data_IF_880481961387
#
_entry.id   IF_880481961387
#
_cell.length_a   1.000
_cell.length_b   1.000
_cell.length_c   1.000
_cell.angle_alpha   90.00
_cell.angle_beta   90.00
_cell.angle_gamma   90.00
#
_symmetry.space_group_name_H-M   'P 1'
#
loop_
_entity.id
_entity.type
_entity.pdbx_description
1 polymer ?
#
# COMPACT_ATOMS: atom_id res chain seq x y z
N UNK A 1 23.28 -4.70 5.90
CA UNK A 1 22.12 -4.04 6.89
C UNK A 1 20.93 -4.54 6.70
N UNK A 2 20.89 -5.06 7.73
CA UNK A 2 19.52 -5.41 8.32
C UNK A 2 18.62 -4.06 8.37
N UNK A 3 17.83 -4.17 6.93
CA UNK A 3 16.86 -3.32 7.34
C UNK A 3 15.13 -4.24 8.29
N UNK A 4 14.96 -3.16 9.40
CA UNK A 4 14.13 -4.17 10.00
C UNK A 4 12.96 -3.83 9.08
N UNK A 5 12.81 -2.88 8.26
CA UNK A 5 11.48 -3.08 7.12
C UNK A 5 12.04 -3.75 5.88
N UNK A 6 11.65 -4.81 5.12
CA UNK A 6 11.68 -5.67 4.07
C UNK A 6 10.45 -4.76 3.32
N UNK A 7 11.02 -4.08 2.19
CA UNK A 7 10.27 -3.55 0.84
C UNK A 7 8.60 -4.23 0.67
N UNK A 8 7.64 -3.23 0.58
CA UNK A 8 6.17 -4.06 -0.13
C UNK A 8 6.03 -3.14 -1.27
N UNK A 9 6.08 -4.10 -2.22
CA UNK A 9 5.27 -3.07 -3.24
C UNK A 9 3.89 -3.92 -3.60
N UNK A 10 2.67 -2.99 -3.35
CA UNK A 10 1.79 -3.20 -2.90
C UNK A 10 0.90 -2.95 -4.43
N UNK A 11 0.00 -3.89 -5.18
CA UNK A 11 -0.28 -3.00 -6.69
C UNK A 11 -1.89 -3.34 -6.24
N UNK A 12 -2.07 -2.04 -6.45
CA UNK A 12 -3.80 -1.68 -6.49
C UNK A 12 -4.69 -1.67 -7.37
N UNK A 13 -4.64 -2.79 -8.44
CA UNK A 13 -5.90 -2.61 -9.20
C UNK A 13 -7.06 -1.62 -9.59
N UNK A 14 -7.61 -1.05 -8.55
CA UNK A 14 -8.49 -0.73 -8.52
C UNK A 14 -10.04 -1.31 -9.18
N UNK A 15 -10.62 -0.51 -9.78
CA UNK A 15 -11.65 -1.37 -10.53
C UNK A 15 -11.61 -1.91 -12.16
N UNK A 16 -10.68 -2.54 -12.12
CA UNK A 16 -9.96 -3.19 -13.30
C UNK A 16 -9.90 -4.61 -13.23
N UNK A 17 -9.78 -5.19 -14.00
CA UNK A 17 -9.88 -6.66 -14.47
C UNK A 17 -10.94 -7.33 -13.73
N UNK A 18 -11.45 -8.56 -14.65
CA UNK A 18 -12.95 -9.05 -14.24
C UNK A 18 -11.90 -10.74 -13.68
N UNK A 19 -12.39 -11.57 -13.20
CA UNK A 19 -11.90 -12.87 -12.07
C UNK A 19 -10.82 -13.37 -12.99
N UNK A 20 -11.40 -13.55 -14.44
CA UNK A 20 -10.62 -14.47 -16.19
C UNK A 20 -9.09 -13.68 -15.92
N UNK A 21 -9.33 -12.69 -16.36
CA UNK A 21 -8.36 -11.59 -16.49
C UNK A 21 -7.33 -11.81 -15.38
N UNK A 22 -7.55 -11.49 -14.14
CA UNK A 22 -6.90 -11.31 -12.45
C UNK A 22 -6.05 -13.08 -12.72
N UNK A 23 -6.90 -14.07 -13.05
CA UNK A 23 -5.85 -15.15 -12.94
C UNK A 23 -4.88 -15.10 -13.83
N UNK A 24 -4.93 -14.70 -15.18
CA UNK A 24 -4.53 -14.65 -16.38
C UNK A 24 -2.98 -13.93 -16.00
N UNK A 25 -3.44 -12.57 -15.30
CA UNK A 25 -2.53 -11.48 -14.48
C UNK A 25 -1.50 -12.25 -13.80
N UNK A 26 -1.98 -12.64 -12.71
CA UNK A 26 -1.17 -13.61 -11.58
C UNK A 26 -0.42 -14.28 -12.41
N UNK A 27 -0.60 -15.64 -13.10
CA UNK A 27 0.20 -16.43 -13.21
C UNK A 27 1.22 -15.90 -14.48
N UNK A 28 1.04 -14.78 -15.43
CA UNK A 28 1.95 -14.32 -16.24
C UNK A 28 3.11 -13.37 -15.31
N UNK A 29 2.55 -12.44 -14.41
CA UNK A 29 3.86 -12.15 -13.00
C UNK A 29 4.53 -12.91 -12.67
N UNK A 30 3.59 -14.39 -12.53
CA UNK A 30 4.24 -14.96 -11.60
C UNK A 30 5.82 -15.68 -12.52
N UNK A 31 5.66 -15.81 -13.70
CA UNK A 31 6.29 -16.47 -14.81
C UNK A 31 7.24 -15.16 -14.85
N UNK A 32 6.96 -14.51 -15.23
CA UNK A 32 7.90 -13.01 -15.09
C UNK A 32 8.81 -12.91 -14.31
N UNK A 33 8.73 -12.87 -12.88
CA UNK A 33 9.28 -12.53 -11.88
C UNK A 33 10.16 -13.61 -11.60
N UNK A 34 9.72 -14.83 -11.83
CA UNK A 34 10.57 -16.61 -12.00
C UNK A 34 11.44 -16.37 -12.83
N UNK A 35 11.40 -16.13 -14.49
CA UNK A 35 12.23 -16.19 -15.43
C UNK A 35 13.50 -14.48 -15.08
N UNK A 36 12.67 -13.58 -14.04
CA UNK A 36 13.81 -12.40 -14.15
C UNK A 36 14.51 -13.10 -12.36
N UNK A 37 14.58 -14.18 -11.69
CA UNK A 37 15.13 -14.78 -10.61
C UNK A 37 14.70 -13.47 -9.71
N UNK A 38 13.67 -13.20 -9.56
CA UNK A 38 12.70 -12.39 -8.04
C UNK A 38 13.16 -13.38 -6.72
N UNK A 39 13.19 -12.33 -6.20
CA UNK A 39 14.17 -12.72 -4.86
C UNK A 39 12.76 -12.70 -3.58
N UNK A 40 11.88 -13.37 -3.66
CA UNK A 40 10.40 -13.14 -2.18
C UNK A 40 11.16 -12.51 -0.85
N UNK A 41 12.46 -13.48 -0.67
CA UNK A 41 12.86 -12.71 0.83
C UNK A 41 13.84 -11.35 0.42
N UNK A 42 13.76 -10.60 -0.53
CA UNK A 42 14.17 -9.24 -0.49
C UNK A 42 13.25 -8.22 -0.61
N UNK A 43 11.85 -8.56 -1.32
CA UNK A 43 10.96 -7.53 -1.61
C UNK A 43 9.83 -8.59 -1.55
N UNK A 44 8.51 -7.82 -0.82
CA UNK A 44 6.99 -8.40 -0.66
C UNK A 44 6.88 -7.64 -2.03
N UNK A 45 5.72 -8.54 -2.61
CA UNK A 45 4.96 -7.77 -3.61
C UNK A 45 3.08 -8.40 -2.71
N UNK A 46 2.54 -7.69 -2.95
CA UNK A 46 1.29 -7.90 -2.68
C UNK A 46 0.38 -7.82 -4.13
N UNK A 47 -1.03 -7.96 -3.98
CA UNK A 47 -1.80 -8.00 -4.94
C UNK A 47 -3.14 -7.58 -4.22
N UNK A 48 -4.11 -6.53 -5.00
CA UNK A 48 -4.68 -6.12 -4.44
C UNK A 48 -6.08 -6.03 -5.56
N UNK A 49 -6.96 -6.95 -6.01
CA UNK A 49 -7.33 -6.91 -6.86
C UNK A 49 -9.27 -7.10 -6.23
N UNK A 50 -9.77 -6.27 -6.76
CA UNK A 50 -11.52 -6.48 -7.16
C UNK A 50 -11.89 -7.18 -6.04
N UNK A 51 -13.06 -6.70 -5.49
CA UNK A 51 -13.23 -7.95 -4.03
C UNK A 51 -14.24 -9.32 -5.32
N UNK A 52 -14.64 -8.95 -6.53
CA UNK A 52 -15.42 -9.72 -7.63
C UNK A 52 -14.09 -10.94 -7.37
N UNK A 53 -12.44 -10.83 -7.41
CA UNK A 53 -11.64 -11.59 -7.98
C UNK A 53 -10.93 -12.11 -7.22
N UNK A 54 -10.99 -11.69 -5.86
CA UNK A 54 -10.46 -12.63 -4.90
C UNK A 54 -10.19 -13.95 -4.67
N UNK A 55 -11.60 -14.25 -4.42
CA UNK A 55 -11.25 -16.05 -4.40
C UNK A 55 -10.59 -16.93 -5.44
N UNK A 56 -11.28 -16.17 -6.67
CA UNK A 56 -10.04 -16.56 -8.21
C UNK A 56 -8.47 -16.44 -7.68
N UNK A 57 -8.19 -15.08 -7.16
CA UNK A 57 -6.39 -14.92 -6.91
C UNK A 57 -6.26 -15.87 -5.54
N UNK A 58 -6.59 -16.04 -4.86
CA UNK A 58 -6.61 -16.64 -4.10
C UNK A 58 -6.32 -18.11 -3.54
N UNK A 59 -7.46 -18.88 -4.59
CA UNK A 59 -7.47 -20.48 -5.22
C UNK A 59 -6.24 -20.24 -5.97
N UNK A 60 -5.68 -19.35 -7.35
CA UNK A 60 -4.69 -19.51 -8.12
C UNK A 60 -2.86 -19.22 -6.45
N UNK A 61 -3.22 -18.87 -5.80
CA UNK A 61 -1.88 -18.35 -5.37
C UNK A 61 -1.64 -19.56 -4.05
N UNK A 62 -2.82 -20.06 -3.96
CA UNK A 62 -2.49 -21.21 -2.85
C UNK A 62 -1.95 -22.59 -3.65
N UNK A 63 -2.97 -22.73 -5.06
CA UNK A 63 -2.27 -24.00 -5.51
C UNK A 63 -1.18 -24.24 -6.19
N UNK A 64 -0.48 -23.09 -6.86
CA UNK A 64 0.72 -23.01 -7.51
C UNK A 64 1.58 -22.17 -6.37
N UNK A 65 1.55 -22.31 -4.72
CA UNK A 65 2.25 -21.50 -3.93
C UNK A 65 2.95 -20.19 -4.88
N UNK A 66 2.34 -19.29 -4.97
CA UNK A 66 3.15 -18.23 -5.39
C UNK A 66 3.25 -17.03 -4.03
N UNK A 67 4.40 -16.69 -4.75
CA UNK A 67 4.66 -15.91 -3.45
C UNK A 67 4.56 -14.11 -3.17
N UNK A 68 3.27 -14.23 -3.71
CA UNK A 68 2.41 -12.80 -3.44
C UNK A 68 1.17 -12.76 -1.78
N UNK A 69 1.63 -11.83 -1.53
CA UNK A 69 0.38 -11.39 -0.53
C UNK A 69 -0.94 -11.02 -1.15
N UNK A 70 -1.74 -11.67 -0.35
CA UNK A 70 -3.04 -11.16 -1.51
C UNK A 70 -3.87 -9.76 0.14
N UNK A 71 -4.27 -8.76 -0.61
CA UNK A 71 -4.99 -7.61 -0.16
C UNK A 71 -6.18 -7.36 -0.81
N UNK A 72 -6.85 -6.96 0.03
CA UNK A 72 -8.41 -5.91 -0.03
C UNK A 72 -8.13 -4.74 -0.44
N UNK A 73 -8.94 -3.81 -1.54
CA UNK A 73 -9.41 -2.57 -1.55
C UNK A 73 -9.69 -1.96 -1.01
N UNK A 74 -10.50 -2.32 0.30
CA UNK A 74 -11.60 -1.86 1.22
C UNK A 74 -12.26 -3.18 2.24
N UNK A 75 -12.68 -2.18 3.55
CA UNK A 75 -13.71 -3.05 4.42
C UNK A 75 -14.19 -2.25 4.93
N UNK A 76 -15.59 -2.84 5.37
CA UNK A 76 -16.91 -2.21 6.38
C UNK A 76 -16.06 -2.32 7.28
N UNK A 77 -16.15 -0.87 8.20
CA UNK A 77 -16.54 -0.60 9.67
C UNK A 77 -17.49 -1.89 10.97
N UNK A 78 -18.04 -2.26 10.25
CA UNK A 78 -18.86 -3.19 10.98
C UNK A 78 -18.76 -4.69 10.15
N UNK A 79 -18.62 -5.89 11.95
CA UNK A 79 -18.30 -7.21 11.11
C UNK A 79 -19.56 -7.95 10.55
N UNK A 80 -20.58 -7.58 10.50
CA UNK A 80 -21.87 -8.67 10.09
C UNK A 80 -23.19 -7.81 10.06
N UNK A 81 -24.26 -8.49 9.71
CA UNK A 81 -25.48 -7.39 9.81
C UNK A 81 -26.27 -7.17 8.73
N UNK A 82 -27.13 -5.88 9.14
CA UNK A 82 -27.49 -5.22 7.95
C UNK A 82 -26.93 -4.00 7.24
N UNK A 83 -26.17 -4.57 6.60
CA UNK A 83 -25.29 -3.94 5.81
C UNK A 83 -25.04 -4.12 4.48
N UNK A 84 -25.91 -4.04 3.17
CA UNK A 84 -26.09 -4.80 2.46
C UNK A 84 -25.11 -3.97 1.31
N UNK A 85 -24.01 -4.79 1.24
CA UNK A 85 -23.49 -4.49 0.27
C UNK A 85 -21.86 -4.46 0.56
N UNK A 86 -21.40 -4.46 1.97
CA UNK A 86 -20.08 -3.90 2.51
C UNK A 86 -19.48 -5.45 2.71
N UNK A 87 -18.67 -5.36 2.57
CA UNK A 87 -17.12 -6.48 3.05
C UNK A 87 -16.75 -6.47 4.25
N UNK A 88 -17.25 -7.44 5.03
CA UNK A 88 -16.59 -7.64 6.42
C UNK A 88 -14.91 -7.79 6.02
N UNK A 89 -14.23 -7.84 7.41
CA UNK A 89 -12.92 -8.02 7.43
C UNK A 89 -12.86 -9.64 7.93
N UNK A 90 -14.24 -10.36 8.53
CA UNK A 90 -13.67 -11.53 8.70
C UNK A 90 -13.55 -12.03 7.52
N UNK A 91 -15.01 -11.56 6.27
CA UNK A 91 -14.87 -12.05 4.65
C UNK A 91 -13.37 -12.59 4.42
N UNK A 92 -12.58 -11.48 4.03
CA UNK A 92 -11.42 -10.96 4.05
C UNK A 92 -10.68 -12.08 4.54
N UNK A 93 -10.68 -12.48 5.98
CA UNK A 93 -9.95 -13.06 6.14
C UNK A 93 -9.75 -14.74 6.38
N UNK A 94 -10.98 -14.95 5.86
CA UNK A 94 -11.73 -16.25 5.41
C UNK A 94 -11.37 -16.49 4.04
N UNK A 95 -10.70 -15.20 3.17
CA UNK A 95 -10.24 -15.22 2.07
C UNK A 95 -8.52 -15.33 2.26
N UNK A 96 -8.19 -15.57 3.38
CA UNK A 96 -6.51 -15.40 3.68
C UNK A 96 -6.31 -14.38 2.91
N UNK A 97 -6.66 -12.52 2.80
CA UNK A 97 -6.45 -11.49 2.99
C UNK A 97 -5.01 -11.12 3.93
N UNK A 98 -4.19 -10.74 3.96
CA UNK A 98 -2.96 -10.51 4.73
C UNK A 98 -2.97 -8.78 4.87
N UNK A 99 -3.28 -7.89 3.87
CA UNK A 99 -3.52 -6.87 3.96
C UNK A 99 -4.88 -6.36 3.10
N UNK A 100 -5.09 -5.02 4.08
CA UNK A 100 -6.55 -4.24 3.37
C UNK A 100 -5.84 -2.53 3.17
N UNK A 101 -6.65 -1.95 2.21
CA UNK A 101 -6.27 -0.74 1.63
C UNK A 101 -7.54 0.23 2.46
N UNK A 102 -6.64 1.08 3.55
CA UNK A 102 -8.47 2.00 4.48
C UNK A 102 -8.39 3.42 4.31
N UNK A 103 -9.02 4.09 3.60
CA UNK A 103 -8.94 5.54 3.30
C UNK A 103 -8.32 5.78 1.98
N UNK A 104 -7.89 5.29 1.47
CA UNK A 104 -6.98 5.12 0.03
C UNK A 104 -8.19 6.75 -0.72
N UNK A 105 -7.34 7.87 -1.04
CA UNK A 105 -7.66 9.48 -1.51
C UNK A 105 -9.33 9.03 -2.77
N UNK A 106 -9.44 7.79 -3.24
CA UNK A 106 -10.34 7.71 -4.17
C UNK A 106 -11.77 7.25 -3.34
N UNK A 107 -11.60 6.44 -2.36
CA UNK A 107 -12.63 6.45 -1.27
C UNK A 107 -13.25 7.83 -0.56
N UNK A 108 -12.15 8.62 -0.23
CA UNK A 108 -12.61 9.97 0.29
C UNK A 108 -13.18 10.75 -0.77
N UNK A 109 -12.87 10.79 -1.65
CA UNK A 109 -13.41 11.63 -2.74
C UNK A 109 -15.26 11.11 -2.90
N UNK A 110 -14.81 10.21 -3.41
CA UNK A 110 -16.03 9.57 -4.47
C UNK A 110 -16.90 8.87 -3.19
N UNK A 111 -16.60 8.37 -1.97
CA UNK A 111 -17.51 7.96 -1.12
C UNK A 111 -17.90 8.64 0.30
N UNK A 112 -17.00 9.81 0.70
CA UNK A 112 -17.16 10.60 1.34
C UNK A 112 -16.80 9.98 3.03
N UNK A 113 -15.56 8.99 2.44
CA UNK A 113 -15.06 8.66 4.20
C UNK A 113 -14.27 10.02 4.67
N UNK A 114 -14.41 10.01 5.82
CA UNK A 114 -13.77 10.81 6.69
C UNK A 114 -12.80 10.28 7.49
N UNK A 115 -11.76 10.84 8.32
CA UNK A 115 -10.59 10.02 8.93
C UNK A 115 -11.39 9.22 10.05
N UNK A 116 -12.56 9.42 10.74
CA UNK A 116 -13.16 9.17 11.99
C UNK A 116 -13.24 7.64 10.86
N UNK A 117 -13.80 7.74 9.73
CA UNK A 117 -14.46 6.21 9.01
C UNK A 117 -13.18 5.55 8.82
N UNK A 118 -12.22 5.99 8.51
CA UNK A 118 -10.92 5.27 8.34
C UNK A 118 -10.48 4.57 9.33
N UNK A 119 -10.26 5.46 10.30
CA UNK A 119 -9.76 5.27 11.88
C UNK A 119 -11.29 3.74 12.54
N UNK A 120 -12.05 4.19 12.06
CA UNK A 120 -12.77 2.70 12.28
C UNK A 120 -12.37 1.46 11.53
N UNK A 121 -12.53 2.18 10.01
CA UNK A 121 -11.94 0.56 9.29
C UNK A 121 -10.68 0.12 9.65
N UNK A 122 -9.62 0.92 10.17
CA UNK A 122 -7.86 0.56 10.67
C UNK A 122 -8.82 -0.07 11.58
N UNK A 123 -9.29 -0.52 12.83
CA UNK A 123 -9.42 -0.92 13.70
C UNK A 123 -10.70 -2.27 13.53
N UNK A 124 -11.05 -2.36 12.49
CA UNK A 124 -12.08 -2.99 11.72
C UNK A 124 -11.04 -4.51 11.60
N UNK A 125 -10.08 -4.04 10.70
CA UNK A 125 -9.26 -4.76 9.95
C UNK A 125 -8.17 -5.71 11.02
N UNK A 126 -7.48 -4.18 12.09
CA UNK A 126 -6.74 -5.48 13.17
C UNK A 126 -7.29 -6.26 13.62
N UNK A 127 -8.82 -5.84 14.14
CA UNK A 127 -9.55 -6.89 14.96
C UNK A 127 -9.74 -8.14 14.25
N UNK A 128 -9.66 -8.10 12.70
CA UNK A 128 -9.58 -9.71 11.64
C UNK A 128 -8.35 -10.01 11.69
N UNK A 129 -6.81 -9.57 12.10
CA UNK A 129 -5.85 -9.85 12.14
C UNK A 129 -5.46 -9.46 10.50
N UNK A 130 -6.10 -8.48 9.88
CA UNK A 130 -5.65 -7.82 8.53
C UNK A 130 -4.63 -6.99 9.30
N UNK A 131 -3.81 -6.46 7.68
CA UNK A 131 -2.60 -5.43 8.22
C UNK A 131 -3.08 -4.33 7.08
N UNK A 132 -3.77 -3.32 8.01
CA UNK A 132 -4.49 -2.04 7.29
C UNK A 132 -3.14 -1.54 6.63
N UNK A 133 -3.31 -0.70 4.78
CA UNK A 133 -1.93 -0.28 4.64
C UNK A 133 -3.34 1.39 4.64
N UNK A 134 -2.94 2.21 5.47
CA UNK A 134 -3.36 3.64 5.87
C UNK A 134 -3.12 4.81 4.66
N UNK A 135 -4.04 4.71 4.38
CA UNK A 135 -3.86 5.81 3.33
C UNK A 135 -4.15 7.52 3.36
N UNK A 136 -3.08 8.11 3.57
CA UNK A 136 -3.10 9.83 3.49
C UNK A 136 -2.45 10.59 2.67
N UNK A 137 -2.53 11.70 2.44
CA UNK A 137 -2.39 12.40 1.07
C UNK A 137 -3.17 13.64 1.43
N UNK A 138 -2.60 14.72 0.65
CA UNK A 138 -3.00 15.98 0.31
C UNK A 138 -3.33 16.50 -0.78
N UNK A 139 -4.62 17.29 -1.15
CA UNK A 139 -4.72 17.71 -2.15
C UNK A 139 -4.01 19.27 -2.85
N UNK A 140 -4.08 19.21 -4.42
CA UNK A 140 -3.19 20.68 -4.91
C UNK A 140 -3.19 21.65 -3.50
N UNK A 141 -4.52 22.22 -3.34
CA UNK A 141 -5.26 23.49 -2.52
C UNK A 141 -4.62 22.85 -1.07
N UNK A 142 -4.38 21.96 -0.39
CA UNK A 142 -4.04 21.84 1.02
C UNK A 142 -2.17 21.75 0.91
N UNK A 143 -1.69 21.51 -0.51
CA UNK A 143 -0.32 22.06 -0.57
C UNK A 143 0.01 23.26 -0.68
N UNK A 144 -0.70 24.07 -1.46
CA UNK A 144 -0.40 25.16 -1.51
C UNK A 144 -0.33 26.17 -0.18
N UNK A 145 -2.12 25.56 0.48
CA UNK A 145 -1.66 26.48 1.79
C UNK A 145 -1.00 25.89 3.44
N UNK A 146 -0.57 24.80 3.48
CA UNK A 146 -0.40 24.21 4.36
C UNK A 146 0.80 23.28 4.07
N UNK A 147 1.33 23.03 3.00
CA UNK A 147 2.59 22.06 2.73
C UNK A 147 2.30 20.68 2.68
N UNK A 148 3.01 20.26 2.05
CA UNK A 148 3.01 18.19 1.73
C UNK A 148 2.79 17.62 2.88
N UNK A 149 3.12 18.31 4.28
CA UNK A 149 3.38 17.37 5.46
C UNK A 149 2.59 17.53 6.15
N UNK A 150 1.76 18.62 6.23
CA UNK A 150 0.50 18.76 7.08
C UNK A 150 -0.74 18.16 7.13
N UNK A 151 -1.59 18.16 6.20
CA UNK A 151 -2.69 16.81 5.98
C UNK A 151 -2.22 15.47 6.34
N UNK A 152 -1.28 15.34 5.81
CA UNK A 152 -1.56 14.00 5.55
C UNK A 152 -0.89 13.41 7.55
N UNK A 153 0.08 14.19 8.14
CA UNK A 153 0.37 14.48 9.43
C UNK A 153 -1.04 14.38 10.21
N UNK A 154 -2.09 15.25 10.37
CA UNK A 154 -2.93 15.33 10.83
C UNK A 154 -4.25 14.20 10.12
N UNK A 155 -4.68 13.36 9.13
CA UNK A 155 -4.93 12.56 8.95
C UNK A 155 -4.37 11.16 9.50
N UNK A 156 -3.07 10.82 9.76
CA UNK A 156 -2.95 10.01 10.40
C UNK A 156 -2.45 10.00 11.97
N UNK A 157 -2.77 11.50 12.73
CA UNK A 157 -2.93 11.11 13.91
C UNK A 157 -3.96 11.20 14.41
N UNK A 158 -5.39 10.80 13.84
CA UNK A 158 -6.52 11.11 13.98
C UNK A 158 -6.61 8.98 14.13
N UNK A 159 -6.18 8.60 13.01
CA UNK A 159 -6.37 7.20 13.02
C UNK A 159 -5.49 6.40 13.71
N UNK A 160 -4.11 7.22 14.08
CA UNK A 160 -3.29 6.13 15.34
C UNK A 160 -3.77 6.93 16.47
N UNK A 161 -4.33 7.99 17.20
CA UNK A 161 -5.22 7.86 17.59
C UNK A 161 -5.56 7.01 18.61
N UNK A 162 -6.57 6.04 17.57
CA UNK A 162 -7.29 4.76 18.05
C UNK A 162 -6.96 3.32 18.03
N UNK A 163 -5.50 3.84 17.75
CA UNK A 163 -4.66 2.31 17.72
C UNK A 163 -3.91 2.12 18.91
N UNK A 164 -3.98 0.86 19.29
CA UNK A 164 -3.02 0.35 20.40
C UNK A 164 -1.08 0.68 19.61
N UNK A 165 -0.42 0.91 20.42
CA UNK A 165 1.20 1.21 20.27
C UNK A 165 1.58 -0.24 19.71
N UNK A 166 1.22 -1.47 19.95
CA UNK A 166 1.73 -2.60 19.33
C UNK A 166 0.98 -3.15 18.13
N UNK A 167 -0.27 -2.45 17.42
CA UNK A 167 -0.60 -2.73 16.02
C UNK A 167 0.40 -2.88 14.97
N UNK A 168 -0.10 -3.32 14.10
CA UNK A 168 0.83 -3.48 13.31
C UNK A 168 -0.25 -3.32 11.66
N UNK A 169 0.61 -1.96 11.50
CA UNK A 169 -0.18 -1.64 10.25
C UNK A 169 1.34 -0.83 9.57
N UNK A 170 0.78 -0.37 7.86
CA UNK A 170 1.71 0.17 7.01
C UNK A 170 1.07 1.63 6.41
N UNK A 171 1.70 2.46 6.42
CA UNK A 171 1.29 3.75 5.61
C UNK A 171 1.61 4.15 4.41
N UNK A 172 0.53 4.78 3.96
CA UNK A 172 0.82 4.86 2.38
C UNK A 172 0.79 6.38 2.04
N UNK A 173 1.98 7.13 1.94
CA UNK A 173 1.33 8.61 1.33
C UNK A 173 1.36 8.68 0.05
N UNK A 174 0.11 9.47 -0.51
CA UNK A 174 -0.78 9.69 -1.60
C UNK A 174 -0.22 11.38 -1.77
N UNK A 175 -0.01 11.59 -2.29
CA UNK A 175 0.44 13.11 -3.11
C UNK A 175 -1.15 13.08 -3.82
N UNK A 176 -1.81 13.76 -3.66
CA UNK A 176 -3.29 13.28 -4.56
C UNK A 176 -3.32 14.48 -5.81
N UNK A 177 -2.79 15.38 -5.42
CA UNK A 177 -2.50 16.32 -6.92
C UNK A 177 -1.63 15.61 -8.43
N UNK A 178 -0.38 14.52 -7.40
CA UNK A 178 -0.14 13.18 -8.44
C UNK A 178 -0.94 12.37 -8.96
N UNK A 179 -1.94 11.91 -8.43
CA UNK A 179 -2.56 10.88 -8.99
C UNK A 179 -2.78 11.03 -10.22
N UNK A 180 -2.57 9.98 -10.91
CA UNK A 180 -3.18 10.25 -12.26
C UNK A 180 -3.02 11.32 -13.87
N UNK A 181 -2.21 11.93 -12.99
CA UNK A 181 -1.65 13.30 -13.80
C UNK A 181 -0.47 13.16 -14.63
N UNK A 182 -0.07 12.22 -14.45
CA UNK A 182 1.36 11.98 -15.22
C UNK A 182 2.41 12.63 -14.59
N UNK A 183 2.06 13.49 -13.52
CA UNK A 183 3.10 14.44 -12.47
C UNK A 183 3.42 13.19 -11.33
N UNK A 184 4.67 13.33 -10.57
CA UNK A 184 4.94 12.47 -9.53
C UNK A 184 6.06 13.25 -8.64
N UNK A 185 5.44 13.24 -7.71
CA UNK A 185 6.50 13.79 -6.42
C UNK A 185 7.87 13.55 -6.75
N UNK A 186 8.99 14.55 -6.57
CA UNK A 186 10.57 14.16 -6.36
C UNK A 186 10.55 13.35 -5.21
N UNK A 187 11.30 12.30 -5.54
CA UNK A 187 11.73 11.19 -4.33
C UNK A 187 12.30 12.22 -2.78
N UNK A 188 12.66 13.34 -2.83
CA UNK A 188 12.90 14.27 -1.82
C UNK A 188 12.03 14.51 -0.94
N UNK A 189 10.39 14.75 -2.07
CA UNK A 189 9.52 15.37 -1.38
C UNK A 189 8.89 14.20 -0.92
N UNK A 190 9.00 13.13 -1.23
CA UNK A 190 8.38 11.62 -1.34
C UNK A 190 8.86 11.42 0.38
N UNK A 191 10.39 11.26 0.69
CA UNK A 191 11.38 11.77 1.69
C UNK A 191 10.66 12.39 2.93
N UNK A 192 10.73 13.67 2.23
CA UNK A 192 10.44 14.81 3.60
C UNK A 192 9.24 14.30 4.37
N UNK A 193 8.00 13.79 3.47
CA UNK A 193 6.81 13.44 3.90
C UNK A 193 6.80 12.31 4.98
N UNK A 194 7.54 11.15 4.47
CA UNK A 194 7.30 9.98 5.09
C UNK A 194 8.20 10.63 6.16
N UNK A 195 9.14 10.94 6.20
CA UNK A 195 10.18 11.35 7.72
C UNK A 195 9.24 12.04 8.77
N UNK A 196 8.26 12.91 8.21
CA UNK A 196 7.16 13.46 8.80
C UNK A 196 5.92 12.67 9.34
N UNK A 197 5.55 11.83 8.98
CA UNK A 197 4.51 10.51 8.88
C UNK A 197 5.40 9.56 9.98
N UNK A 198 6.33 9.32 9.93
CA UNK A 198 7.72 8.38 10.80
C UNK A 198 7.50 8.80 12.23
N UNK A 199 7.71 10.52 11.89
CA UNK A 199 7.91 11.42 13.36
C UNK A 199 6.36 11.30 14.18
N UNK A 200 5.52 11.38 13.49
CA UNK A 200 4.36 10.89 14.28
C UNK A 200 3.87 9.54 14.28
N UNK A 201 4.29 8.43 13.62
CA UNK A 201 4.14 7.24 14.19
C UNK A 201 5.39 7.74 15.98
N UNK A 202 6.29 7.77 15.87
CA UNK A 202 7.23 7.94 16.64
C UNK A 202 6.62 8.74 17.99
N UNK A 203 6.03 9.80 18.10
CA UNK A 203 5.21 10.25 18.88
C UNK A 203 4.13 9.44 19.45
N UNK A 204 3.18 9.28 19.07
CA UNK A 204 2.13 8.82 19.36
C UNK A 204 2.17 7.08 19.96
N UNK A 205 3.53 6.17 19.25
CA UNK A 205 3.39 5.08 19.21
C UNK A 205 4.65 4.55 19.61
N UNK A 206 5.35 5.31 20.22
CA UNK A 206 7.17 4.74 20.36
C UNK A 206 7.97 4.24 19.57
N UNK A 207 9.81 4.71 19.18
CA UNK A 207 10.26 3.89 18.67
C UNK A 207 10.46 2.81 18.24
N UNK A 208 9.65 1.63 18.82
CA UNK A 208 9.54 0.33 18.36
C UNK A 208 8.61 0.64 17.20
N UNK A 209 7.87 1.32 17.46
CA UNK A 209 6.28 1.06 16.01
C UNK A 209 6.87 1.67 14.82
N UNK A 210 7.61 2.83 14.89
CA UNK A 210 8.44 3.92 14.18
C UNK A 210 9.40 3.52 13.49
N UNK A 211 10.13 2.14 14.02
CA UNK A 211 11.24 1.79 13.42
C UNK A 211 10.79 0.64 12.56
N UNK A 212 9.66 -0.26 12.78
CA UNK A 212 9.14 -1.18 12.30
C UNK A 212 7.97 -0.92 11.33
N UNK A 213 7.61 0.57 11.21
CA UNK A 213 6.48 -0.02 10.40
C UNK A 213 6.90 0.74 8.82
N UNK A 214 6.43 0.07 8.26
CA UNK A 214 6.70 0.78 6.41
C UNK A 214 5.80 1.91 5.88
N UNK A 215 6.42 2.77 5.65
CA UNK A 215 5.61 3.65 4.56
C UNK A 215 5.76 3.84 3.23
N UNK A 216 4.67 3.51 2.46
CA UNK A 216 4.75 3.04 1.18
C UNK A 216 4.78 4.82 0.29
N UNK A 217 5.45 5.04 -0.95
CA UNK A 217 4.42 6.18 -1.70
C UNK A 217 3.66 5.66 -2.38
N UNK A 218 3.31 6.38 -2.88
CA UNK A 218 1.53 5.94 -3.29
C UNK A 218 1.13 7.10 -4.30
N UNK A 219 2.00 7.49 -4.93
CA UNK A 219 1.64 8.65 -6.34
C UNK A 219 2.34 7.95 -7.41
N UNK A 220 2.64 8.46 -8.63
CA UNK A 220 2.80 8.14 -9.88
C UNK A 220 3.90 7.12 -9.67
N UNK A 221 4.27 6.09 -9.87
CA UNK A 221 5.20 5.09 -9.38
C UNK A 221 5.63 4.28 -10.95
N UNK A 222 6.49 4.39 -11.54
CA UNK A 222 6.95 3.43 -12.78
C UNK A 222 8.19 2.96 -12.73
N UNK A 223 8.66 1.86 -13.78
CA UNK A 223 9.82 0.98 -13.33
C UNK A 223 10.53 2.10 -13.29
N UNK A 224 10.96 3.47 -14.62
CA UNK A 224 12.10 4.35 -14.36
C UNK A 224 12.23 4.98 -13.20
N UNK A 225 11.39 4.98 -12.39
CA UNK A 225 11.23 6.11 -11.58
C UNK A 225 11.61 5.70 -10.05
N UNK A 226 11.20 4.37 -9.35
CA UNK A 226 10.72 3.49 -8.43
C UNK A 226 12.02 3.57 -7.28
N UNK A 227 13.45 2.70 -8.31
CA UNK A 227 14.65 3.18 -7.72
C UNK A 227 15.02 4.81 -6.85
N UNK A 228 14.79 5.37 -7.89
CA UNK A 228 14.90 7.09 -7.02
C UNK A 228 14.20 7.08 -5.62
N UNK A 229 13.08 6.42 -5.27
CA UNK A 229 12.03 6.57 -4.37
C UNK A 229 12.61 5.56 -3.28
N UNK A 230 13.14 3.80 -4.01
CA UNK A 230 13.54 3.52 -2.88
C UNK A 230 15.19 3.41 -2.60
N UNK A 231 15.36 4.72 -2.53
CA UNK A 231 16.93 5.30 -2.14
C UNK A 231 17.07 5.87 -0.78
N UNK A 232 15.84 6.37 -0.31
CA UNK A 232 15.62 6.88 0.61
C UNK A 232 14.89 6.35 1.73
N UNK A 233 15.34 6.75 2.83
CA UNK A 233 15.60 5.84 3.82
C UNK A 233 14.23 5.76 4.42
N UNK A 234 13.43 6.70 4.55
CA UNK A 234 11.94 6.65 4.86
C UNK A 234 11.04 5.86 4.27
N UNK A 235 11.13 5.58 2.96
CA UNK A 235 10.36 5.16 1.68
C UNK A 235 10.75 3.59 1.83
N UNK A 236 9.74 2.68 1.87
CA UNK A 236 9.76 1.55 2.44
C UNK A 236 9.12 0.45 1.45
N UNK A 237 8.65 1.23 0.34
CA UNK A 237 8.17 0.70 -0.65
C UNK A 237 7.19 0.94 -1.54
N UNK A 238 5.82 0.62 -2.19
CA UNK A 238 5.17 1.74 -3.31
C UNK A 238 3.77 0.62 -3.40
N UNK A 239 2.44 1.70 -3.32
CA UNK A 239 1.68 1.50 -3.40
C UNK A 239 1.34 1.84 -5.03
N UNK A 240 1.03 0.78 -5.64
CA UNK A 240 1.31 1.29 -7.54
C UNK A 240 -0.49 1.07 -7.75
N UNK A 241 -0.83 2.40 -8.68
CA UNK A 241 -2.25 1.54 -9.38
C UNK A 241 -1.93 1.67 -10.98
N UNK A 242 -2.07 2.41 -11.74
CA UNK A 242 -2.18 2.41 -13.19
C UNK A 242 -0.78 1.06 -13.71
N UNK A 243 0.10 1.20 -13.11
CA UNK A 243 1.27 0.52 -13.45
C UNK A 243 1.65 -0.84 -13.07
N UNK A 244 1.04 -1.32 -12.00
CA UNK A 244 0.40 -2.49 -11.65
C UNK A 244 -0.65 -3.49 -12.44
N UNK A 245 -1.03 -2.71 -13.51
CA UNK A 245 -2.19 -3.52 -14.51
C UNK A 245 -1.37 -3.90 -15.87
N UNK A 246 -0.24 -3.69 -15.82
CA UNK A 246 1.06 -4.06 -16.88
C UNK A 246 1.51 -5.46 -16.07
N UNK A 247 2.37 -6.46 -16.71
CA UNK A 247 3.05 -7.42 -16.40
C UNK A 247 4.42 -6.88 -16.14
N UNK A 248 4.98 -6.53 -17.40
CA UNK A 248 5.94 -6.09 -17.73
C UNK A 248 6.48 -4.94 -16.64
N UNK A 249 5.69 -3.78 -16.51
CA UNK A 249 6.00 -2.45 -15.54
C UNK A 249 5.89 -3.11 -14.20
N UNK A 250 4.95 -3.65 -13.87
CA UNK A 250 4.92 -4.21 -12.15
C UNK A 250 6.26 -4.97 -11.48
N UNK A 251 6.43 -6.48 -13.22
CA UNK A 251 7.44 -6.83 -12.19
C UNK A 251 8.87 -6.75 -12.34
N UNK A 252 9.08 -5.41 -13.23
CA UNK A 252 10.17 -4.29 -13.25
C UNK A 252 9.87 -3.75 -11.77
N UNK A 253 9.29 -2.92 -11.44
CA UNK A 253 9.23 -1.86 -10.12
C UNK A 253 9.23 -3.02 -9.01
N UNK A 254 8.79 -4.18 -9.18
CA UNK A 254 9.12 -5.21 -7.94
C UNK A 254 10.53 -5.58 -8.01
N UNK A 255 10.90 -5.89 -9.07
CA UNK A 255 12.23 -6.03 -9.41
C UNK A 255 13.46 -5.11 -9.11
N UNK A 256 13.14 -3.88 -8.31
CA UNK A 256 13.89 -2.86 -7.98
C UNK A 256 15.51 -2.57 -7.56
N UNK A 257 15.68 -3.84 -6.56
CA UNK A 257 17.12 -4.01 -6.11
C UNK A 257 18.03 -5.00 -7.48
N UNK A 258 17.73 -4.79 -8.45
CA UNK A 258 18.63 -5.32 -9.60
C UNK A 258 18.52 -4.22 -10.32
N UNK A 259 17.99 -3.26 -10.17
CA UNK A 259 18.07 -2.26 -10.94
C UNK A 259 18.82 -0.79 -10.77
N UNK A 260 18.84 -0.96 -9.60
CA UNK A 260 19.62 0.08 -8.49
C UNK A 260 21.05 -0.45 -8.39
N UNK A 261 22.18 0.17 -9.08
CA UNK A 261 22.88 0.36 -9.07
C UNK A 261 23.79 0.87 -8.08
N UNK A 262 24.09 0.40 -7.09
CA UNK A 262 24.51 0.85 -5.88
C UNK A 262 25.84 1.50 -6.29
N UNK A 263 26.02 2.90 -6.77
CA UNK A 263 26.99 4.19 -6.76
C UNK A 263 27.89 3.48 -5.33
N UNK A 264 28.88 2.92 -6.40
CA UNK A 264 30.17 2.89 -5.56
C UNK A 264 30.75 3.79 -5.16
N UNK A 265 30.71 4.82 -3.68
CA UNK A 265 31.35 5.89 -3.28
C UNK A 265 32.65 6.25 -3.95
N UNK A 266 32.93 6.80 -4.90
CA UNK A 266 34.42 7.12 -4.97
C UNK A 266 35.08 8.27 -4.08
#
# INVERSE_FOLDING_TARGET
>A
MDTLRRPLIAGNWKMNLDHLQSIAFVQKLAWALKDANYQANEVEIGVFPPFTDLRSVQTLINADSLPFALGAQDLSMHDEGAHTGDISGAFLRALECEYVITGHSERRADHGETDDVVAAKTRAAIKHALVPIICVGESAEDLELHGASKVPCDQLRVVLASLAPTDTYVVAYEPIWAIGSGQAATSSQAQDVARALRDVIRELHGDPAADSTRILYGGSVKSGNIAGFMKKDEVDGALVGGASLSVDEFSAIARFPQHVTLDQEN
#
